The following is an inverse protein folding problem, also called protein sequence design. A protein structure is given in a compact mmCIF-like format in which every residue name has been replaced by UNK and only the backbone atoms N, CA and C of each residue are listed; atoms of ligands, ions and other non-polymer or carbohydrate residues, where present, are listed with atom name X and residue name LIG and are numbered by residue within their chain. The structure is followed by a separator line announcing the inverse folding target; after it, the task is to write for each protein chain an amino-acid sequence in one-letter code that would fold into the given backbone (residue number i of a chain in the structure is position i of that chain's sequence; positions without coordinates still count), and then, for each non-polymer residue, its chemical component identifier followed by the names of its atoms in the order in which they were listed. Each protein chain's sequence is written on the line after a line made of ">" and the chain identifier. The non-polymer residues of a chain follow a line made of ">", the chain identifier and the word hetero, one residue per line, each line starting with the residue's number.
data_IF_916780774270
#
_entry.id   IF_916780774270
#
_cell.length_a   1.000
_cell.length_b   1.000
_cell.length_c   1.000
_cell.angle_alpha   90.00
_cell.angle_beta   90.00
_cell.angle_gamma   90.00
#
_symmetry.space_group_name_H-M   'P 1'
#
loop_
_entity.id
_entity.type
_entity.pdbx_description
1 polymer ?
#
# COMPACT_ATOMS: atom_id res chain seq x y z
N UNK A 1 17.38 -20.20 -3.07
CA UNK A 1 17.21 -19.02 -2.80
C UNK A 1 15.91 -17.91 -3.26
N UNK A 2 16.05 -18.26 -4.85
CA UNK A 2 14.49 -17.18 -4.97
C UNK A 2 13.44 -17.24 -4.47
N UNK A 3 12.83 -18.44 -3.94
CA UNK A 3 11.35 -18.76 -3.46
C UNK A 3 11.57 -18.98 -1.82
N UNK A 4 12.65 -18.45 -1.00
CA UNK A 4 12.60 -17.81 -0.19
C UNK A 4 12.73 -16.77 0.55
N UNK A 5 12.14 -15.36 -0.84
CA UNK A 5 12.04 -14.11 -0.58
C UNK A 5 10.33 -14.36 -1.72
N UNK A 6 10.23 -15.03 -2.22
CA UNK A 6 9.31 -14.79 -3.58
C UNK A 6 7.81 -15.84 -3.34
N UNK A 7 8.13 -16.97 -2.99
CA UNK A 7 7.02 -17.80 -2.54
C UNK A 7 7.42 -18.24 -1.00
N UNK A 8 7.27 -17.25 0.04
CA UNK A 8 7.62 -17.62 1.54
C UNK A 8 6.80 -17.25 2.00
N UNK A 9 6.61 -17.17 3.82
CA UNK A 9 5.87 -16.51 4.49
C UNK A 9 5.92 -15.32 4.01
N UNK A 10 7.31 -14.58 3.93
CA UNK A 10 7.67 -13.36 3.65
C UNK A 10 6.62 -12.58 2.46
N UNK A 11 6.29 -13.50 1.81
CA UNK A 11 5.19 -13.13 0.59
C UNK A 11 3.81 -14.03 0.91
N UNK A 12 3.43 -13.98 2.19
CA UNK A 12 2.14 -14.60 2.42
C UNK A 12 2.00 -15.99 1.90
N UNK A 13 2.88 -17.09 1.78
CA UNK A 13 2.80 -17.88 1.40
C UNK A 13 2.69 -18.61 0.10
N UNK A 14 2.50 -17.21 -1.13
CA UNK A 14 2.05 -16.94 -2.16
C UNK A 14 3.45 -16.68 -3.16
N UNK A 15 3.50 -17.02 -4.76
CA UNK A 15 4.80 -16.62 -5.18
C UNK A 15 3.69 -14.59 -5.62
N UNK A 16 5.09 -13.93 -5.30
CA UNK A 16 4.72 -12.49 -4.52
C UNK A 16 6.65 -11.47 -5.28
N UNK A 17 5.97 -10.10 -4.50
CA UNK A 17 7.07 -9.12 -4.28
C UNK A 17 7.46 -8.70 -2.97
N UNK A 18 8.25 -8.24 -2.82
CA UNK A 18 8.40 -8.27 -1.76
C UNK A 18 9.26 -6.18 -1.75
N UNK A 19 9.21 -5.82 -0.65
CA UNK A 19 9.52 -4.13 -0.53
C UNK A 19 10.18 -4.59 1.03
N UNK A 20 11.55 -4.50 1.12
CA UNK A 20 12.27 -4.74 2.79
C UNK A 20 13.52 -3.33 2.63
N UNK A 21 13.18 -3.33 4.08
CA UNK A 21 14.28 -2.46 5.04
C UNK A 21 14.96 -3.35 5.68
N UNK A 22 16.60 -2.60 5.33
CA UNK A 22 17.65 -3.29 5.74
C UNK A 22 18.92 -2.24 5.96
N UNK A 23 19.85 -2.47 6.71
CA UNK A 23 20.86 -2.20 7.34
C UNK A 23 22.23 -2.44 6.34
N UNK A 24 22.79 -1.07 5.59
CA UNK A 24 23.88 -1.96 5.00
C UNK A 24 25.23 -1.22 5.46
N UNK A 25 26.04 -2.03 4.83
CA UNK A 25 27.61 -1.52 5.18
C UNK A 25 28.12 -0.10 3.87
N UNK A 26 28.98 0.56 4.52
CA UNK A 26 29.55 1.24 3.64
C UNK A 26 29.55 1.47 1.78
N UNK A 27 29.64 0.26 1.71
CA UNK A 27 29.19 -0.31 0.08
C UNK A 27 28.07 -0.43 -0.26
N UNK A 28 26.95 -0.79 0.70
CA UNK A 28 25.42 -0.66 0.20
C UNK A 28 25.18 -2.26 0.02
N UNK A 29 26.26 -3.20 0.54
CA UNK A 29 26.19 -4.38 0.84
C UNK A 29 25.16 -4.76 2.24
N UNK A 30 23.81 -5.60 2.06
CA UNK A 30 23.05 -5.84 3.14
C UNK A 30 23.46 -6.42 4.82
N UNK A 31 23.63 -5.95 5.40
CA UNK A 31 23.82 -6.26 7.25
C UNK A 31 22.82 -7.58 7.32
N UNK A 32 22.47 -8.46 7.25
CA UNK A 32 22.04 -9.29 7.69
C UNK A 32 21.98 -9.52 8.70
N UNK A 33 22.91 -9.43 9.87
CA UNK A 33 22.78 -9.28 11.40
C UNK A 33 21.90 -8.34 11.84
N UNK A 34 22.01 -7.41 11.36
CA UNK A 34 21.34 -6.13 11.71
C UNK A 34 19.52 -6.39 11.73
N UNK A 35 19.38 -7.53 10.94
CA UNK A 35 17.79 -7.80 10.13
C UNK A 35 17.43 -7.12 9.02
N UNK A 36 16.62 -7.91 8.49
CA UNK A 36 15.26 -7.80 7.21
C UNK A 36 13.73 -7.08 7.94
N UNK A 37 13.53 -6.10 7.42
CA UNK A 37 12.07 -6.12 7.51
C UNK A 37 11.43 -5.85 6.38
N UNK A 38 10.17 -6.72 6.43
CA UNK A 38 9.16 -6.56 5.42
C UNK A 38 8.17 -5.05 5.41
N UNK A 39 8.79 -4.48 4.24
CA UNK A 39 7.81 -3.01 4.39
C UNK A 39 6.43 -2.79 3.77
N UNK A 40 5.45 -2.04 4.05
CA UNK A 40 3.95 -1.76 3.54
C UNK A 40 3.80 -0.87 4.12
N UNK A 41 2.26 -0.14 3.75
CA UNK A 41 1.87 1.05 4.24
C UNK A 41 1.90 0.77 5.99
N UNK A 42 1.91 -0.15 6.57
CA UNK A 42 1.47 -0.75 8.11
C UNK A 42 2.90 -0.33 8.69
N UNK A 43 3.79 -0.34 8.21
CA UNK A 43 5.06 -0.36 8.78
C UNK A 43 5.34 1.37 9.15
N UNK A 44 5.80 2.04 10.03
CA UNK A 44 6.13 3.02 10.72
C UNK A 44 7.34 3.66 9.85
N UNK A 45 6.71 5.12 9.25
CA UNK A 45 8.08 5.40 8.42
C UNK A 45 9.34 5.55 8.75
N UNK A 46 9.41 6.03 9.99
CA UNK A 46 11.06 5.70 10.57
C UNK A 46 11.90 4.53 10.19
N UNK A 47 11.07 3.36 10.18
CA UNK A 47 11.29 1.84 9.83
C UNK A 47 11.61 1.63 8.10
N UNK A 48 11.42 2.75 7.36
CA UNK A 48 11.43 2.04 5.62
C UNK A 48 12.53 2.86 5.15
N UNK A 49 12.76 1.94 4.08
CA UNK A 49 13.53 1.74 3.38
C UNK A 49 14.99 2.17 3.58
N UNK A 50 15.37 1.66 4.75
CA UNK A 50 17.07 0.90 4.67
C UNK A 50 17.56 0.42 3.43
N UNK A 51 18.84 0.90 2.98
CA UNK A 51 19.02 -0.09 1.42
C UNK A 51 18.68 0.33 0.30
N UNK A 52 17.48 2.12 0.73
CA UNK A 52 17.06 2.70 -0.48
C UNK A 52 17.70 3.70 -0.93
N UNK A 53 17.81 4.59 -1.62
CA UNK A 53 17.91 5.89 -2.40
C UNK A 53 16.27 6.16 -2.25
N UNK A 54 16.52 7.36 -1.48
CA UNK A 54 15.07 8.23 -1.29
C UNK A 54 15.17 9.92 -1.40
N UNK A 55 14.15 9.99 -2.59
CA UNK A 55 13.95 11.80 -2.85
C UNK A 55 12.93 12.14 -2.32
N UNK A 56 12.57 13.39 -2.11
CA UNK A 56 11.00 13.85 -1.63
C UNK A 56 11.32 15.05 -0.21
N UNK A 57 10.34 15.85 0.33
CA UNK A 57 10.35 15.87 1.64
C UNK A 57 9.36 15.75 2.19
N UNK A 58 9.88 15.78 3.42
CA UNK A 58 9.28 14.62 4.72
C UNK A 58 8.95 15.57 6.01
N UNK A 59 9.46 16.87 5.90
CA UNK A 59 9.80 17.52 7.21
C UNK A 59 10.58 16.70 8.15
N UNK A 60 9.98 16.72 9.32
CA UNK A 60 11.11 16.35 10.31
C UNK A 60 11.09 14.57 10.61
N UNK A 61 9.65 14.41 10.11
CA UNK A 61 9.33 12.62 10.00
C UNK A 61 11.00 11.47 9.45
N UNK A 62 11.57 10.78 10.47
CA UNK A 62 12.96 10.40 10.23
C UNK A 62 12.43 9.05 9.34
N UNK A 63 13.84 8.44 8.30
CA UNK A 63 13.45 7.10 7.44
C UNK A 63 15.18 7.11 7.62
N UNK A 64 14.75 5.39 7.25
CA UNK A 64 16.09 4.67 6.75
C UNK A 64 17.20 4.98 5.62
N UNK A 65 16.12 5.84 4.71
CA UNK A 65 16.45 5.80 3.44
C UNK A 65 17.91 6.74 2.77
N UNK A 66 18.57 6.42 2.50
CA UNK A 66 20.16 7.15 2.34
C UNK A 66 21.12 7.02 3.17
N UNK A 67 20.70 6.25 3.54
CA UNK A 67 21.85 5.76 4.97
C UNK A 67 22.92 4.33 4.33
N UNK A 68 24.08 5.02 4.97
CA UNK A 68 25.36 3.68 4.68
C UNK A 68 26.04 3.26 5.78
N UNK A 69 26.71 2.30 5.81
CA UNK A 69 27.22 1.93 7.02
C UNK A 69 26.99 1.85 8.63
N UNK A 70 27.54 1.45 9.58
CA UNK A 70 26.66 1.15 10.88
C UNK A 70 26.72 2.31 11.39
N UNK A 71 27.57 3.45 11.23
CA UNK A 71 27.89 4.66 12.23
C UNK A 71 26.28 5.86 11.30
N UNK A 72 26.03 5.55 10.32
CA UNK A 72 25.03 6.21 9.67
C UNK A 72 23.54 6.36 9.77
N UNK A 73 23.02 4.67 10.34
CA UNK A 73 22.20 4.18 10.70
C UNK A 73 22.19 4.78 12.46
N UNK A 74 23.29 4.26 13.22
CA UNK A 74 23.49 4.71 15.00
C UNK A 74 23.33 5.85 15.16
N UNK A 75 23.66 7.32 13.82
CA UNK A 75 23.93 8.10 14.18
C UNK A 75 21.50 8.81 13.75
N UNK A 76 21.37 8.25 12.71
CA UNK A 76 20.28 8.02 12.30
C UNK A 76 19.04 7.94 13.76
N UNK A 77 19.56 6.85 14.41
CA UNK A 77 18.79 6.41 15.95
C UNK A 77 19.06 7.30 16.77
N UNK A 78 20.05 8.13 17.40
CA UNK A 78 20.25 9.06 18.31
C UNK A 78 20.00 10.58 17.54
N UNK A 79 19.87 11.05 16.65
CA UNK A 79 19.25 12.10 15.80
C UNK A 79 18.51 12.02 14.89
N UNK A 80 17.55 11.90 15.09
CA UNK A 80 16.46 11.71 13.79
C UNK A 80 16.35 12.34 12.66
N UNK A 81 16.25 12.77 11.18
CA UNK A 81 16.85 13.50 10.18
C UNK A 81 17.74 12.95 9.63
N UNK A 82 18.86 12.38 10.02
CA UNK A 82 19.78 12.22 9.79
C UNK A 82 19.92 12.31 7.90
N UNK A 83 19.00 11.61 7.39
CA UNK A 83 18.97 11.18 6.38
C UNK A 83 18.81 12.32 5.23
N UNK A 84 17.84 13.45 5.77
CA UNK A 84 17.56 14.74 5.37
C UNK A 84 16.45 15.10 4.32
N UNK A 85 16.12 16.46 3.89
CA UNK A 85 15.01 16.08 2.61
C UNK A 85 15.77 16.46 1.42
N UNK A 86 16.29 15.22 0.75
CA UNK A 86 17.11 15.45 -0.27
C UNK A 86 15.97 15.29 -1.98
N UNK A 87 16.29 16.04 -2.72
CA UNK A 87 15.08 16.56 -4.10
C UNK A 87 16.08 15.51 -5.46
N UNK A 88 17.47 15.51 -4.87
CA UNK A 88 18.34 14.73 -6.38
C UNK A 88 19.25 13.93 -6.00
N UNK A 89 19.94 13.04 -6.40
CA UNK A 89 20.97 12.00 -6.33
C UNK A 89 22.45 12.24 -6.34
N UNK A 90 22.49 13.12 -7.15
CA UNK A 90 23.50 13.45 -8.03
C UNK A 90 24.91 13.90 -6.74
N UNK A 91 24.77 13.72 -5.69
CA UNK A 91 25.70 13.73 -4.60
C UNK A 91 26.37 12.47 -4.06
N UNK A 92 25.45 11.49 -4.79
CA UNK A 92 25.89 10.09 -4.03
C UNK A 92 26.87 9.77 -5.26
N UNK A 93 26.70 9.60 -6.93
CA UNK A 93 26.71 8.94 -7.73
C UNK A 93 26.11 9.42 -8.93
N UNK A 94 26.62 9.63 -10.47
CA UNK A 94 26.33 9.99 -11.78
C UNK A 94 25.13 9.73 -12.05
N UNK A 95 23.75 10.68 -11.60
CA UNK A 95 22.46 10.28 -12.15
C UNK A 95 22.49 10.07 -13.88
N UNK A 96 22.92 10.79 -14.65
CA UNK A 96 22.30 10.93 -15.79
C UNK A 96 22.08 9.12 -16.72
N UNK A 97 22.97 8.27 -15.77
CA UNK A 97 22.75 6.82 -16.43
C UNK A 97 21.50 6.51 -16.25
N UNK A 98 20.44 7.14 -15.34
CA UNK A 98 19.09 6.53 -14.70
C UNK A 98 18.19 7.60 -15.78
N UNK A 99 16.78 6.72 -15.81
CA UNK A 99 15.47 7.73 -16.53
C UNK A 99 15.19 8.67 -15.73
N UNK A 100 15.94 8.58 -14.41
CA UNK A 100 14.90 10.09 -13.69
C UNK A 100 16.60 9.80 -12.40
N UNK A 101 16.41 11.17 -11.97
CA UNK A 101 17.69 11.98 -11.39
C UNK A 101 17.42 11.45 -9.77
N UNK A 102 15.91 10.50 -9.49
CA UNK A 102 15.96 10.75 -7.96
C UNK A 102 15.45 9.43 -7.52
N UNK A 103 15.11 8.81 -6.57
CA UNK A 103 13.79 7.82 -5.99
C UNK A 103 12.69 8.21 -5.56
N UNK A 104 11.34 9.20 -5.86
CA UNK A 104 10.37 9.35 -5.59
C UNK A 104 10.04 8.86 -4.15
N UNK A 105 9.91 9.61 -2.82
CA UNK A 105 8.99 9.27 -1.91
C UNK A 105 7.62 8.75 -1.80
N UNK A 106 7.00 9.23 -2.89
CA UNK A 106 5.74 9.10 -3.14
C UNK A 106 5.08 7.37 -3.78
N UNK A 107 6.38 7.90 -4.92
CA UNK A 107 5.88 6.75 -5.86
C UNK A 107 6.87 5.13 -4.57
N UNK A 108 7.40 5.24 -3.79
CA UNK A 108 8.49 4.65 -3.12
C UNK A 108 6.73 3.97 -2.12
N UNK A 109 5.86 4.60 -1.47
CA UNK A 109 5.38 4.39 -0.66
C UNK A 109 4.14 3.66 -2.06
N UNK A 110 3.61 4.26 -2.78
CA UNK A 110 2.38 3.55 -3.57
C UNK A 110 3.26 1.93 -3.63
N UNK A 111 4.35 1.78 -3.96
CA UNK A 111 5.04 0.63 -4.47
C UNK A 111 4.75 -0.16 -3.18
N UNK A 112 5.06 0.12 -2.35
CA UNK A 112 5.18 -0.73 -0.75
C UNK A 112 3.44 -1.03 -0.35
N UNK A 113 2.78 -0.32 -0.87
CA UNK A 113 1.14 -0.41 -0.65
C UNK A 113 1.02 -1.49 -1.83
N UNK A 114 0.93 -1.65 -2.88
CA UNK A 114 1.31 -2.31 -4.34
C UNK A 114 1.76 -3.64 -4.34
N UNK A 115 2.41 -3.79 -3.96
CA UNK A 115 3.06 -4.98 -3.35
C UNK A 115 2.54 -5.55 -2.88
N UNK A 116 2.23 -5.42 -1.59
CA UNK A 116 1.74 -5.85 -0.59
C UNK A 116 0.33 -6.62 -0.65
N UNK A 117 -0.38 -5.42 -1.59
CA UNK A 117 -2.08 -5.52 -1.97
C UNK A 117 -1.93 -6.86 -3.09
N UNK A 118 -1.01 -7.07 -3.57
CA UNK A 118 -0.91 -7.72 -4.72
C UNK A 118 -0.73 -9.57 -4.18
N UNK A 119 0.49 -9.30 -3.11
CA UNK A 119 0.36 -10.99 -2.50
C UNK A 119 -0.94 -11.38 -1.44
N UNK A 120 -1.91 -10.14 -1.30
CA UNK A 120 -2.95 -10.46 -0.69
C UNK A 120 -4.29 -10.94 -1.67
N UNK A 121 -4.07 -10.25 -2.66
CA UNK A 121 -5.03 -10.87 -3.93
C UNK A 121 -4.71 -12.30 -4.31
N UNK A 122 -3.17 -12.49 -4.55
CA UNK A 122 -2.88 -13.54 -5.15
C UNK A 122 -3.11 -14.65 -3.80
N UNK A 123 -3.02 -14.52 -2.66
CA UNK A 123 -3.55 -15.67 -1.43
C UNK A 123 -4.83 -15.73 -1.68
N UNK A 124 -5.44 -14.43 -2.01
CA UNK A 124 -7.20 -14.69 -1.50
C UNK A 124 -7.45 -15.99 -2.53
N UNK A 125 -7.07 -15.29 -3.62
CA UNK A 125 -7.29 -16.55 -4.72
C UNK A 125 -6.95 -18.22 -4.84
N UNK A 126 -5.75 -18.04 -4.31
CA UNK A 126 -5.17 -19.80 -4.31
C UNK A 126 -6.08 -19.90 -3.18
N UNK A 127 -6.30 -19.65 -1.51
CA UNK A 127 -6.76 -19.91 -0.78
C UNK A 127 -8.62 -20.33 -1.09
N UNK A 128 -8.97 -19.68 -1.98
CA UNK A 128 -10.26 -19.74 -2.36
C UNK A 128 -10.69 -20.94 -3.55
N UNK A 129 -9.50 -20.80 -4.65
CA UNK A 129 -9.49 -21.99 -5.44
C UNK A 129 -9.62 -23.46 -5.18
N UNK A 130 -8.41 -23.66 -4.18
CA UNK A 130 -8.27 -24.92 -3.21
C UNK A 130 -9.46 -25.26 -2.38
N UNK A 131 -10.45 -24.29 -2.28
CA UNK A 131 -11.35 -24.36 -0.64
C UNK A 131 -12.93 -24.63 -1.48
N UNK A 132 -12.36 -24.06 -2.96
CA UNK A 132 -14.18 -24.32 -4.09
C UNK A 132 -13.51 -25.73 -4.24
N UNK A 133 -12.87 -26.42 -4.68
CA UNK A 133 -11.93 -27.50 -5.55
C UNK A 133 -12.21 -28.45 -4.34
N UNK A 134 -11.82 -28.41 -2.98
CA UNK A 134 -12.33 -29.54 -2.43
C UNK A 134 -13.33 -29.45 -1.81
N UNK A 135 -14.24 -28.45 -1.27
CA UNK A 135 -15.28 -28.76 -0.73
C UNK A 135 -16.97 -27.63 -1.22
N UNK A 136 -16.39 -26.97 -2.59
CA UNK A 136 -17.55 -26.46 -3.31
C UNK A 136 -18.02 -25.39 -2.66
N UNK A 137 -17.46 -24.43 -1.69
CA UNK A 137 -17.59 -23.37 -0.70
C UNK A 137 -16.39 -22.50 -0.28
N UNK A 138 -16.52 -21.39 0.34
CA UNK A 138 -15.78 -20.81 0.75
C UNK A 138 -15.58 -20.28 2.28
N UNK A 139 -15.95 -21.27 2.81
CA UNK A 139 -16.46 -21.06 4.34
C UNK A 139 -15.35 -20.55 5.57
N UNK A 140 -14.43 -21.45 4.75
CA UNK A 140 -12.99 -21.41 5.19
C UNK A 140 -12.16 -20.23 5.28
N UNK A 141 -12.34 -18.98 3.93
CA UNK A 141 -11.18 -17.73 3.90
C UNK A 141 -12.09 -16.68 5.10
N UNK A 142 -13.01 -16.45 5.70
CA UNK A 142 -13.12 -15.32 6.52
C UNK A 142 -12.10 -14.78 7.20
N UNK A 143 -10.62 -15.14 7.87
CA UNK A 143 -10.20 -14.47 8.65
C UNK A 143 -8.97 -13.94 7.67
N UNK A 144 -8.55 -14.96 6.30
CA UNK A 144 -7.98 -14.25 5.33
C UNK A 144 -8.80 -12.67 4.44
N UNK A 145 -9.92 -13.41 4.62
CA UNK A 145 -10.73 -11.98 3.70
C UNK A 145 -10.91 -10.64 4.34
N UNK A 146 -10.88 -11.17 6.07
CA UNK A 146 -11.26 -9.87 6.97
C UNK A 146 -10.06 -9.12 6.42
N UNK A 147 -8.79 -9.79 6.76
CA UNK A 147 -7.09 -9.65 6.69
C UNK A 147 -7.16 -8.89 5.47
N UNK A 148 -7.41 -9.10 4.53
CA UNK A 148 -7.40 -8.71 3.39
C UNK A 148 -8.01 -6.90 2.94
N UNK A 149 -9.52 -7.13 3.54
CA UNK A 149 -10.23 -5.76 3.77
C UNK A 149 -9.44 -4.75 4.23
N UNK A 150 -9.17 -5.73 5.61
CA UNK A 150 -8.06 -4.58 6.71
C UNK A 150 -7.33 -3.83 5.83
N UNK A 151 -6.28 -4.25 5.24
CA UNK A 151 -5.76 -4.03 4.20
C UNK A 151 -5.65 -3.20 3.22
N UNK A 152 -6.96 -3.64 2.32
CA UNK A 152 -7.37 -2.70 1.19
C UNK A 152 -7.65 -1.51 1.82
N UNK A 153 -8.71 -1.46 3.35
CA UNK A 153 -9.47 -0.44 3.71
C UNK A 153 -8.01 0.41 4.77
N UNK A 154 -7.14 0.17 4.51
CA UNK A 154 -5.73 1.10 4.71
C UNK A 154 -6.19 1.25 6.83
N UNK A 155 -6.74 0.47 7.39
CA UNK A 155 -7.08 0.51 8.65
C UNK A 155 -6.10 0.40 9.90
N UNK A 156 -4.93 0.19 9.48
CA UNK A 156 -3.63 -0.23 10.12
C UNK A 156 -2.70 0.82 9.26
N UNK A 157 -3.03 1.47 8.35
CA UNK A 157 -2.40 2.24 8.10
C UNK A 157 -1.28 3.48 9.15
N UNK A 158 0.00 3.24 8.78
CA UNK A 158 1.45 4.13 9.67
C UNK A 158 0.94 5.42 9.47
N UNK A 159 0.53 5.98 10.72
CA UNK A 159 -0.14 7.75 10.17
C UNK A 159 1.58 8.45 9.80
N UNK A 160 1.00 9.71 9.08
CA UNK A 160 2.34 10.50 8.44
C UNK A 160 1.91 11.90 9.55
N UNK A 161 3.51 12.06 10.17
CA UNK A 161 3.64 12.86 11.02
C UNK A 161 3.93 14.39 10.27
N UNK A 162 4.13 14.22 9.42
CA UNK A 162 4.38 15.68 8.77
C UNK A 162 3.68 15.37 7.20
N UNK A 163 3.65 16.23 6.61
CA UNK A 163 3.27 16.37 4.50
C UNK A 163 4.30 15.71 4.05
N UNK A 164 3.87 15.14 2.89
CA UNK A 164 5.41 14.73 1.85
C UNK A 164 5.08 15.39 0.65
N UNK A 165 6.02 15.60 -0.01
CA UNK A 165 6.40 15.95 -1.51
C UNK A 165 6.84 15.02 -2.42
N UNK A 166 6.61 14.46 -3.68
CA UNK A 166 7.50 13.73 -4.21
C UNK A 166 8.86 14.74 -4.74
N UNK A 167 9.64 14.27 -5.75
CA UNK A 167 11.08 14.62 -6.59
C UNK A 167 10.51 14.98 -7.71
N UNK A 168 9.88 14.03 -8.28
CA UNK A 168 9.11 13.64 -9.45
C UNK A 168 7.76 14.48 -9.66
N UNK A 169 7.21 13.85 -10.98
CA UNK A 169 6.14 14.13 -11.61
C UNK A 169 4.93 13.01 -11.00
N UNK A 170 5.78 12.14 -10.41
CA UNK A 170 4.70 11.15 -10.12
C UNK A 170 3.41 10.84 -9.34
N UNK A 171 3.49 11.71 -8.48
CA UNK A 171 2.36 12.19 -7.81
C UNK A 171 1.15 12.14 -8.45
N UNK A 172 1.31 13.90 -9.58
CA UNK A 172 0.04 14.24 -10.55
C UNK A 172 -0.02 13.22 -11.61
N UNK A 173 1.32 12.47 -12.27
CA UNK A 173 0.89 11.31 -13.12
C UNK A 173 0.05 10.12 -12.46
N UNK A 174 0.35 9.73 -11.57
CA UNK A 174 -0.03 9.05 -10.80
C UNK A 174 -1.76 8.58 -10.23
N UNK A 175 -2.68 9.95 -10.40
CA UNK A 175 -3.18 10.55 -9.75
C UNK A 175 -4.32 10.53 -11.09
N UNK A 176 -3.48 11.11 -12.12
CA UNK A 176 -4.05 11.01 -13.46
C UNK A 176 -4.68 9.83 -13.95
N UNK A 177 -3.69 8.65 -13.58
CA UNK A 177 -4.33 7.48 -14.28
C UNK A 177 -5.73 6.63 -13.74
N UNK A 178 -6.48 7.37 -12.93
CA UNK A 178 -7.67 6.65 -12.34
C UNK A 178 -8.75 7.01 -13.00
N UNK A 179 -10.10 6.28 -12.86
CA UNK A 179 -11.27 6.77 -13.18
C UNK A 179 -11.73 8.19 -12.12
N UNK A 180 -12.61 8.81 -12.92
CA UNK A 180 -13.20 10.06 -12.06
C UNK A 180 -14.74 9.47 -11.80
N UNK A 181 -15.26 9.71 -10.72
CA UNK A 181 -16.66 9.62 -10.52
C UNK A 181 -16.96 11.30 -11.27
N UNK A 182 -18.47 11.30 -10.84
CA UNK A 182 -19.29 12.66 -11.35
C UNK A 182 -18.68 14.35 -10.47
N UNK A 183 -18.23 13.92 -9.03
CA UNK A 183 -18.40 14.99 -8.22
C UNK A 183 -16.19 15.24 -8.46
N UNK A 184 -15.87 14.82 -9.22
CA UNK A 184 -14.14 14.78 -10.18
C UNK A 184 -13.29 14.06 -8.47
N UNK A 185 -13.72 12.94 -7.70
CA UNK A 185 -12.99 12.10 -6.91
C UNK A 185 -12.70 11.36 -7.70
N UNK A 186 -11.71 10.15 -6.89
CA UNK A 186 -10.71 9.30 -7.38
C UNK A 186 -10.23 8.49 -6.42
N UNK A 187 -10.05 6.71 -6.45
CA UNK A 187 -9.18 6.40 -5.84
C UNK A 187 -7.71 6.71 -5.35
N UNK A 188 -7.74 7.08 -6.48
CA UNK A 188 -6.27 7.19 -6.65
C UNK A 188 -5.73 8.68 -5.94
N UNK A 189 -6.52 9.69 -5.38
CA UNK A 189 -6.42 10.90 -5.50
C UNK A 189 -5.44 10.94 -3.74
N UNK A 190 -4.16 11.34 -3.82
CA UNK A 190 -3.50 11.40 -2.85
C UNK A 190 -3.92 12.74 -1.39
N UNK A 191 -3.67 12.27 -0.48
CA UNK A 191 -3.26 13.02 1.06
C UNK A 191 -1.98 13.74 1.41
N UNK A 192 -1.30 12.75 1.27
CA UNK A 192 0.31 13.01 1.88
C UNK A 192 0.06 13.95 2.80
N UNK A 193 -0.14 14.11 3.93
CA UNK A 193 -0.66 14.80 5.06
C UNK A 193 -0.73 14.42 6.22
N UNK A 194 -1.81 13.51 6.23
CA UNK A 194 -2.37 12.08 7.25
C UNK A 194 -1.85 10.74 7.18
N UNK A 195 -1.52 10.44 5.62
CA UNK A 195 -1.90 9.60 4.87
C UNK A 195 -1.69 9.62 3.40
N UNK A 196 -1.38 7.74 2.72
CA UNK A 196 -1.33 8.09 1.18
C UNK A 196 -1.97 8.50 0.75
N UNK A 197 -3.47 7.94 0.70
CA UNK A 197 -4.87 8.42 -0.18
C UNK A 197 -5.86 8.93 0.66
N UNK A 198 -6.38 9.91 -0.07
CA UNK A 198 -7.42 10.54 0.37
C UNK A 198 -9.01 9.83 0.63
N UNK A 199 -8.61 8.75 -0.05
CA UNK A 199 -10.23 7.96 0.42
C UNK A 199 -9.72 6.48 0.48
N UNK A 200 -9.38 6.32 1.53
CA UNK A 200 -8.27 4.61 2.01
C UNK A 200 -9.41 3.71 1.54
N UNK A 201 -9.72 3.37 0.54
CA UNK A 201 -9.38 2.34 -0.45
C UNK A 201 -8.68 1.84 -1.45
N UNK A 202 -7.97 0.79 -1.35
CA UNK A 202 -7.25 0.31 -2.45
C UNK A 202 -7.62 0.62 -4.06
N UNK A 203 -6.52 1.17 -4.71
CA UNK A 203 -6.87 1.43 -6.03
C UNK A 203 -6.73 0.11 -7.05
N UNK A 204 -6.08 -0.89 -6.49
CA UNK A 204 -5.88 -2.40 -6.73
C UNK A 204 -7.45 -3.45 -7.25
N UNK A 205 -8.86 -2.61 -6.57
CA UNK A 205 -10.18 -3.13 -6.85
C UNK A 205 -10.25 -2.65 -8.13
N UNK A 206 -9.87 -1.92 -9.29
CA UNK A 206 -10.06 -1.84 -10.42
C UNK A 206 -8.77 -2.94 -11.26
N UNK A 207 -7.61 -3.26 -10.67
CA UNK A 207 -6.77 -4.51 -10.96
C UNK A 207 -8.16 -6.06 -12.02
N UNK A 208 -7.25 -6.26 -12.99
CA UNK A 208 -7.32 -7.48 -13.51
C UNK A 208 -7.12 -8.90 -12.39
N UNK A 209 -6.17 -8.76 -11.78
CA UNK A 209 -6.16 -9.62 -10.36
C UNK A 209 -6.96 -9.29 -10.16
N UNK A 210 -7.73 -8.82 -9.32
CA UNK A 210 -8.80 -8.02 -8.35
C UNK A 210 -9.87 -8.81 -9.42
N UNK A 211 -10.74 -8.61 -10.64
CA UNK A 211 -11.42 -9.12 -11.13
C UNK A 211 -11.64 -10.69 -11.70
N UNK A 212 -9.90 -11.23 -11.77
CA UNK A 212 -9.92 -12.52 -12.29
C UNK A 212 -10.19 -13.42 -10.50
N UNK A 213 -10.65 -12.62 -9.67
CA UNK A 213 -10.81 -13.47 -8.28
C UNK A 213 -12.18 -14.46 -8.42
N UNK A 214 -11.98 -15.58 -7.97
CA UNK A 214 -13.57 -16.80 -8.25
C UNK A 214 -14.60 -16.07 -7.72
N UNK A 215 -15.50 -16.15 -8.55
CA UNK A 215 -16.80 -15.82 -8.50
C UNK A 215 -17.29 -15.26 -6.69
N UNK A 216 -17.55 -16.65 -6.56
CA UNK A 216 -17.70 -16.53 -4.80
C UNK A 216 -17.30 -15.88 -4.19
N UNK A 217 -15.63 -15.73 -4.35
CA UNK A 217 -14.81 -14.80 -3.24
C UNK A 217 -15.23 -13.41 -3.61
N UNK A 218 -15.04 -13.14 -4.80
CA UNK A 218 -15.38 -11.45 -5.35
C UNK A 218 -17.04 -11.45 -4.50
N UNK A 219 -18.22 -11.98 -4.86
CA UNK A 219 -19.44 -11.76 -4.71
C UNK A 219 -19.29 -11.82 -3.01
N UNK A 220 -18.40 -12.73 -2.18
CA UNK A 220 -17.90 -12.30 -0.81
C UNK A 220 -17.62 -10.95 -0.41
N UNK A 221 -16.22 -10.88 -0.95
CA UNK A 221 -15.94 -9.79 -0.49
C UNK A 221 -16.60 -8.18 -0.99
N UNK A 222 -16.82 -7.97 -2.28
CA UNK A 222 -18.13 -6.69 -2.75
C UNK A 222 -19.46 -6.95 -1.67
N UNK A 223 -19.48 -8.05 -0.86
CA UNK A 223 -20.75 -7.97 0.05
C UNK A 223 -20.03 -7.10 1.41
N UNK A 224 -19.13 -7.79 2.04
CA UNK A 224 -18.46 -7.08 2.46
C UNK A 224 -18.03 -5.54 2.81
N UNK A 225 -17.40 -5.46 1.81
CA UNK A 225 -17.09 -4.19 1.46
C UNK A 225 -18.51 -3.34 1.14
N UNK A 226 -19.14 -4.01 0.82
CA UNK A 226 -21.01 -2.95 0.77
C UNK A 226 -20.97 -2.79 2.38
N UNK A 227 -21.07 -3.77 2.92
CA UNK A 227 -21.68 -3.60 4.43
C UNK A 227 -20.50 -2.51 5.69
N UNK A 228 -19.01 -2.87 4.90
CA UNK A 228 -18.45 -1.64 5.89
C UNK A 228 -18.52 -0.60 4.98
N UNK A 229 -18.36 0.02 4.20
CA UNK A 229 -18.85 1.64 3.65
C UNK A 229 -19.90 2.22 3.49
N UNK A 230 -21.02 1.03 4.12
CA UNK A 230 -23.20 1.66 4.05
C UNK A 230 -23.32 1.62 5.49
N UNK A 231 -21.96 1.84 6.71
CA UNK A 231 -22.36 1.63 8.26
C UNK A 231 -22.95 0.16 8.38
N UNK A 232 -23.44 -0.44 7.72
CA UNK A 232 -24.01 -1.77 8.51
C UNK A 232 -23.23 -2.55 9.50
N UNK A 233 -21.89 -2.51 8.85
CA UNK A 233 -20.99 -3.07 9.73
C UNK A 233 -20.35 -2.30 10.89
N UNK A 234 -20.92 -2.66 12.30
CA UNK A 234 -20.15 -2.01 13.16
C UNK A 234 -19.04 -2.73 13.79
N UNK A 235 -18.29 -3.27 13.31
CA UNK A 235 -16.93 -4.15 14.07
C UNK A 235 -16.05 -2.91 14.23
N UNK A 236 -15.51 -2.92 15.37
CA UNK A 236 -14.21 -2.23 16.19
C UNK A 236 -12.83 -1.98 14.43
N UNK A 237 -12.88 -2.96 13.50
CA UNK A 237 -12.30 -3.66 12.76
C UNK A 237 -11.99 -2.02 11.74
N UNK A 238 -13.11 -1.43 11.57
CA UNK A 238 -13.16 -0.40 10.55
C UNK A 238 -14.03 0.50 11.38
N UNK A 239 -13.62 1.22 12.37
CA UNK A 239 -14.57 2.13 13.24
C UNK A 239 -13.58 3.53 12.66
N UNK A 240 -12.32 3.36 12.94
CA UNK A 240 -11.58 4.26 12.45
C UNK A 240 -12.07 5.01 11.19
N UNK A 241 -12.72 4.72 10.13
CA UNK A 241 -12.70 5.29 8.84
C UNK A 241 -14.08 6.18 9.32
N UNK A 242 -14.21 7.61 9.44
CA UNK A 242 -15.15 8.02 9.07
C UNK A 242 -16.50 8.06 8.53
N UNK A 243 -17.88 7.96 8.68
CA UNK A 243 -19.01 7.78 7.69
C UNK A 243 -18.87 8.77 6.63
N UNK A 244 -18.42 10.08 7.07
CA UNK A 244 -18.38 10.54 5.25
C UNK A 244 -17.27 10.12 4.58
N UNK A 245 -16.35 9.67 5.13
CA UNK A 245 -15.36 9.13 3.57
C UNK A 245 -15.34 7.77 3.73
N UNK A 246 -16.56 6.72 4.66
CA UNK A 246 -17.16 5.79 3.85
C UNK A 246 -18.06 5.58 2.73
N UNK A 247 -19.25 7.14 3.10
CA UNK A 247 -20.08 7.29 2.07
C UNK A 247 -19.22 7.59 1.04
N UNK A 248 -18.09 8.11 0.99
CA UNK A 248 -17.88 9.21 -0.24
C UNK A 248 -16.81 8.13 -1.13
N UNK A 249 -16.46 6.79 -0.68
CA UNK A 249 -15.62 5.61 -1.26
C UNK A 249 -16.51 4.99 -1.86
N UNK A 250 -18.42 4.83 -0.69
CA UNK A 250 -19.10 3.92 -1.60
C UNK A 250 -19.62 4.33 -3.18
N UNK A 251 -20.06 6.07 -2.76
CA UNK A 251 -20.16 6.59 -4.10
C UNK A 251 -19.02 6.54 -5.46
N UNK A 252 -17.84 6.71 -4.80
CA UNK A 252 -16.55 6.48 -6.00
C UNK A 252 -16.36 5.15 -6.42
N UNK A 253 -16.56 4.35 -5.99
CA UNK A 253 -17.14 2.69 -6.58
C UNK A 253 -18.01 2.84 -7.02
N UNK A 254 -19.54 2.68 -6.97
CA UNK A 254 -20.66 2.68 -7.46
C UNK A 254 -20.51 3.43 -8.53
N UNK A 255 -19.84 4.42 -9.16
CA UNK A 255 -20.09 5.31 -10.15
C UNK A 255 -18.69 4.56 -11.07
N UNK A 256 -17.50 4.06 -10.75
CA UNK A 256 -16.19 4.11 -11.30
C UNK A 256 -15.71 2.91 -12.01
N UNK A 257 -16.34 1.56 -10.90
CA UNK A 257 -16.24 -0.15 -11.05
C UNK A 257 -17.42 -0.62 -11.41
N UNK A 258 -16.95 -1.43 -12.81
CA UNK A 258 -17.57 -1.80 -13.88
C UNK A 258 -18.05 -3.46 -12.79
N UNK A 259 -19.07 -4.04 -13.22
CA UNK A 259 -19.78 -5.68 -12.63
C UNK A 259 -20.00 -5.40 -11.33
N UNK A 260 -20.39 -4.58 -10.34
CA UNK A 260 -20.66 -4.42 -9.25
C UNK A 260 -22.36 -5.06 -9.28
N UNK A 261 -22.35 -5.98 -8.08
CA UNK A 261 -23.54 -6.40 -7.63
C UNK A 261 -24.59 -5.28 -7.58
N UNK A 262 -26.07 -5.66 -8.24
CA UNK A 262 -27.16 -5.13 -7.87
C UNK A 262 -27.71 -4.41 -6.70
N UNK A 263 -27.09 -5.05 -5.44
CA UNK A 263 -27.44 -3.82 -4.09
C UNK A 263 -26.24 -2.70 -3.97
N UNK A 264 -25.26 -2.32 -4.74
CA UNK A 264 -24.57 -1.13 -4.49
C UNK A 264 -25.17 -0.04 -5.59
N UNK A 265 -26.20 0.10 -4.96
CA UNK A 265 -26.95 1.47 -5.55
C UNK A 265 -26.62 2.43 -4.37
N UNK A 266 -26.40 3.80 -4.77
CA UNK A 266 -26.02 4.91 -3.96
C UNK A 266 -27.47 5.53 -4.10
N UNK A 267 -28.56 5.90 -2.75
CA UNK A 267 -29.17 6.66 -2.85
C UNK A 267 -28.98 8.02 -3.16
N UNK A 268 -28.75 8.52 -4.12
CA UNK A 268 -28.93 10.24 -4.39
C UNK A 268 -29.29 10.71 -3.20
N UNK A 269 -28.79 11.20 -2.08
CA UNK A 269 -29.62 12.14 -1.10
C UNK A 269 -29.76 13.33 -1.99
N UNK A 270 -31.37 13.86 -1.40
CA UNK A 270 -31.83 15.03 -2.47
C UNK A 270 -31.00 16.11 -1.56
#
# INVERSE_FOLDING_TARGET
>A
QCLECHASSKSMGVPGHLVRSFETDENGVVDLKSGVSIVNHRTPFAERWGGWYVTGKHGDQPHRGNLFGKAAFAQQDKTPNHSGNLMELDRFFDVSRYPEKGSDIVALMVLEHQTHMHNFITRLNYESTIQIARYGHINYITNIANAFLKYMLFTEEAPLEAGLQGSSSFAKDFEALGPIDSQGRSLRQLDLRKRIFRYPLSYLIYSNAFDELPPKTKAHIYQRLWQILSGTDTSPDFAAIAPGTKRAILEIVAETKSGLPDYWVVEKGD
#
